data_IF_704585590244
#
_entry.id   IF_704585590244
#
_cell.length_a   1.000
_cell.length_b   1.000
_cell.length_c   1.000
_cell.angle_alpha   90.00
_cell.angle_beta   90.00
_cell.angle_gamma   90.00
#
_symmetry.space_group_name_H-M   'P 1'
#
loop_
_entity.id
_entity.type
_entity.pdbx_description
1 polymer ?
#
# COMPACT_ATOMS: atom_id res chain seq x y z
N UNK A 1 -10.78 21.63 -29.09
CA UNK A 1 -10.84 19.95 -28.46
C UNK A 1 -9.21 20.26 -28.33
N UNK A 2 -9.11 20.75 -27.17
CA UNK A 2 -7.36 20.64 -26.41
C UNK A 2 -7.03 19.79 -25.97
N UNK A 3 -5.99 18.87 -26.49
CA UNK A 3 -5.18 17.70 -25.72
C UNK A 3 -4.63 18.15 -24.60
N UNK A 4 -5.28 17.34 -23.81
CA UNK A 4 -4.79 17.66 -21.79
C UNK A 4 -3.04 17.30 -22.63
N UNK A 5 -2.53 17.40 -21.75
CA UNK A 5 -1.31 17.44 -21.97
C UNK A 5 -0.57 16.44 -20.17
N UNK A 6 -1.08 15.20 -20.84
CA UNK A 6 -0.98 14.27 -19.23
C UNK A 6 -0.05 14.62 -18.57
N UNK A 7 0.12 15.16 -17.39
CA UNK A 7 1.14 16.14 -16.53
C UNK A 7 1.47 14.59 -15.79
N UNK A 8 2.87 14.90 -16.12
CA UNK A 8 4.22 13.74 -15.76
C UNK A 8 3.81 13.98 -14.06
N UNK A 9 3.46 13.58 -13.20
CA UNK A 9 3.36 14.24 -11.90
C UNK A 9 4.41 13.05 -11.43
N UNK A 10 4.96 13.35 -10.38
CA UNK A 10 6.86 12.69 -9.63
C UNK A 10 6.34 12.93 -8.47
N UNK A 11 6.34 11.46 -7.76
CA UNK A 11 6.51 11.28 -6.57
C UNK A 11 8.28 11.38 -6.22
N UNK A 12 8.65 11.75 -4.73
CA UNK A 12 9.67 11.91 -3.97
C UNK A 12 9.62 11.34 -2.89
N UNK A 13 10.27 10.20 -2.19
CA UNK A 13 9.86 9.71 -0.93
C UNK A 13 11.88 10.19 -0.61
N UNK A 14 11.94 11.36 0.21
CA UNK A 14 12.85 11.65 1.28
C UNK A 14 13.06 10.93 2.44
N UNK A 15 13.69 9.61 2.72
CA UNK A 15 13.83 8.49 3.77
C UNK A 15 15.06 8.42 4.46
N UNK A 16 15.06 9.74 5.28
CA UNK A 16 16.57 9.95 5.86
C UNK A 16 16.26 8.75 7.39
N UNK A 17 14.57 8.07 7.69
CA UNK A 17 14.96 7.10 8.51
C UNK A 17 13.86 5.44 8.28
N UNK A 18 13.63 5.62 6.63
CA UNK A 18 13.02 4.94 6.19
C UNK A 18 11.70 5.35 6.49
N UNK A 19 10.66 4.32 5.69
CA UNK A 19 8.91 4.26 5.31
C UNK A 19 8.24 2.99 5.54
N UNK A 20 7.31 3.01 6.63
CA UNK A 20 6.35 2.10 6.66
C UNK A 20 5.03 2.09 6.17
N UNK A 21 4.10 0.87 5.38
CA UNK A 21 3.03 1.48 4.69
C UNK A 21 2.22 2.51 5.23
N UNK A 22 1.80 2.40 6.98
CA UNK A 22 0.77 3.44 7.19
C UNK A 22 1.12 4.69 7.29
N UNK A 23 2.80 4.82 7.39
CA UNK A 23 3.68 6.49 7.26
C UNK A 23 3.20 6.56 5.63
N UNK A 24 3.43 5.99 4.61
CA UNK A 24 3.02 5.84 3.12
C UNK A 24 1.90 6.25 2.96
N UNK A 25 0.68 5.67 3.62
CA UNK A 25 -0.24 6.42 3.55
C UNK A 25 -1.11 7.63 4.16
N UNK A 26 -0.07 7.58 5.27
CA UNK A 26 0.15 9.52 6.04
C UNK A 26 0.54 10.17 5.51
N UNK A 27 1.24 9.92 4.50
CA UNK A 27 2.08 10.98 3.44
C UNK A 27 1.18 11.16 2.44
N UNK A 28 0.54 10.08 2.23
CA UNK A 28 -0.61 10.44 1.28
C UNK A 28 -1.85 11.55 1.44
N UNK A 29 -1.97 11.09 2.48
CA UNK A 29 -3.44 11.85 3.32
C UNK A 29 -2.62 13.08 3.12
N UNK A 30 -1.54 13.88 3.79
CA UNK A 30 -0.75 14.94 3.92
C UNK A 30 -0.88 15.24 2.35
N UNK A 31 -0.70 15.15 1.44
CA UNK A 31 -0.24 14.98 0.26
C UNK A 31 -1.79 15.94 -0.58
N UNK A 32 -2.93 15.53 0.45
CA UNK A 32 -4.11 15.73 -0.08
C UNK A 32 -5.19 14.67 -0.89
N UNK A 33 -5.05 13.64 -0.68
CA UNK A 33 -5.70 12.31 -0.60
C UNK A 33 -6.83 12.40 0.77
N UNK A 34 -8.13 12.07 0.86
CA UNK A 34 -8.67 12.30 2.29
C UNK A 34 -8.98 10.99 2.59
N UNK A 35 -8.92 10.48 4.09
CA UNK A 35 -8.93 9.04 4.66
C UNK A 35 -9.83 8.44 4.33
N UNK A 36 -11.50 9.02 3.67
CA UNK A 36 -12.39 8.57 3.42
C UNK A 36 -12.53 7.79 2.21
N UNK A 37 -11.56 8.43 1.40
CA UNK A 37 -11.28 8.03 0.36
C UNK A 37 -10.47 6.33 0.21
N UNK A 38 -9.63 6.59 1.10
CA UNK A 38 -8.66 5.36 1.60
C UNK A 38 -9.37 4.20 1.94
N UNK A 39 -10.43 4.40 2.97
CA UNK A 39 -11.79 3.49 3.99
C UNK A 39 -12.08 3.28 2.48
N UNK A 40 -12.71 3.77 1.62
CA UNK A 40 -13.64 3.67 0.65
C UNK A 40 -12.83 2.80 -0.56
N UNK A 41 -11.58 3.15 -0.69
CA UNK A 41 -10.85 2.07 -1.40
C UNK A 41 -10.76 0.52 -0.95
N UNK A 42 -10.38 0.58 0.72
CA UNK A 42 -10.07 -0.97 1.73
C UNK A 42 -11.89 -1.46 1.63
N UNK A 43 -13.45 -0.71 1.10
CA UNK A 43 -14.12 -1.05 0.94
C UNK A 43 -14.39 -2.18 -0.49
N UNK A 44 -13.74 -1.50 -0.86
CA UNK A 44 -13.55 -1.92 -2.66
C UNK A 44 -13.31 -3.12 -2.95
N UNK A 45 -12.33 -3.77 -2.23
CA UNK A 45 -11.53 -4.76 -1.30
C UNK A 45 -12.43 -6.36 -1.37
N UNK A 46 -14.01 -5.96 -1.24
CA UNK A 46 -14.51 -6.85 -0.45
C UNK A 46 -14.57 -7.66 0.81
N UNK A 47 -13.31 -6.83 1.81
CA UNK A 47 -13.08 -7.57 2.84
C UNK A 47 -14.12 -7.27 4.06
N UNK A 48 -14.10 -8.31 5.01
CA UNK A 48 -15.44 -8.29 6.11
C UNK A 48 -14.81 -7.34 6.60
N UNK A 49 -15.56 -6.06 6.65
CA UNK A 49 -15.29 -4.41 7.51
C UNK A 49 -15.64 -4.46 8.71
N UNK A 50 -15.84 -5.37 9.62
CA UNK A 50 -15.46 -6.07 11.00
C UNK A 50 -14.07 -6.18 11.53
N UNK A 51 -13.15 -7.05 10.16
CA UNK A 51 -11.91 -7.27 10.76
C UNK A 51 -10.74 -6.47 10.28
N UNK A 52 -11.37 -5.04 9.64
CA UNK A 52 -10.19 -3.73 9.36
C UNK A 52 -11.07 -2.52 10.04
N UNK A 53 -9.82 -1.60 10.75
CA UNK A 53 -10.35 -0.07 10.61
C UNK A 53 -9.48 0.82 10.54
N UNK A 54 -9.92 2.08 9.67
CA UNK A 54 -8.75 2.84 9.51
C UNK A 54 -9.26 3.81 10.30
N UNK A 55 -7.88 4.99 10.67
CA UNK A 55 -8.42 6.32 11.42
C UNK A 55 -6.84 6.90 10.98
N UNK A 56 -7.25 8.37 10.68
CA UNK A 56 -6.18 9.06 11.13
C UNK A 56 -6.10 10.54 11.68
N UNK A 57 -5.09 10.78 12.55
CA UNK A 57 -4.85 11.40 13.17
C UNK A 57 -3.83 12.78 13.00
N UNK A 58 -3.83 13.54 13.39
CA UNK A 58 -2.51 15.24 13.32
C UNK A 58 -1.14 13.99 14.36
N UNK A 59 -0.05 14.28 14.48
CA UNK A 59 0.78 13.79 15.50
C UNK A 59 2.34 14.74 15.15
N UNK A 60 2.90 14.90 16.05
CA UNK A 60 4.26 15.52 16.41
C UNK A 60 5.06 14.09 16.61
N UNK A 61 6.10 14.49 15.41
CA UNK A 61 7.40 13.33 15.48
C UNK A 61 8.51 14.13 15.66
N UNK A 62 9.11 14.23 16.71
CA UNK A 62 10.34 15.53 17.16
C UNK A 62 9.37 16.46 16.74
N UNK A 63 10.25 17.26 16.04
CA UNK A 63 10.33 19.22 15.68
C UNK A 63 8.83 18.73 14.40
N UNK A 64 9.06 17.41 13.59
CA UNK A 64 7.91 17.39 12.49
C UNK A 64 6.67 16.68 12.90
N UNK A 65 5.45 17.65 11.70
CA UNK A 65 4.11 17.47 12.25
C UNK A 65 3.83 16.60 10.90
N UNK A 66 3.01 15.35 11.18
CA UNK A 66 2.45 14.20 10.13
C UNK A 66 1.34 13.99 10.76
N UNK A 67 0.50 13.60 9.59
CA UNK A 67 -0.52 12.69 9.59
C UNK A 67 -0.10 11.48 9.86
N UNK A 68 -0.66 10.40 10.68
CA UNK A 68 -0.55 9.01 11.18
C UNK A 68 -1.95 8.32 10.95
N UNK A 69 -1.67 7.35 9.94
CA UNK A 69 -2.73 6.45 10.03
C UNK A 69 -2.53 5.42 10.43
N UNK A 70 -3.58 5.20 10.97
CA UNK A 70 -3.47 4.06 12.12
C UNK A 70 -4.45 2.73 10.67
N UNK A 71 -3.77 1.80 10.55
CA UNK A 71 -4.53 0.59 9.95
C UNK A 71 -4.50 -0.62 11.35
N UNK A 72 -5.65 -0.63 11.63
CA UNK A 72 -5.71 -2.09 12.61
C UNK A 72 -6.69 -3.16 11.70
N UNK A 73 -5.91 -4.52 11.94
CA UNK A 73 -6.52 -5.51 11.89
C UNK A 73 -6.17 -6.46 12.70
N UNK A 74 -7.21 -7.94 12.67
CA UNK A 74 -6.60 -8.50 13.91
C UNK A 74 -5.59 -9.58 13.33
N UNK A 75 -4.59 -9.38 14.48
CA UNK A 75 -3.57 -11.00 14.00
C UNK A 75 -4.22 -12.30 13.57
N UNK A 76 -4.43 -12.22 12.36
CA UNK A 76 -5.21 -13.52 11.63
C UNK A 76 -3.40 -14.76 11.61
N UNK A 77 -3.62 -15.66 12.03
CA UNK A 77 -2.57 -16.56 11.95
C UNK A 77 -2.92 -17.55 10.38
N UNK A 78 -3.81 -16.70 9.66
CA UNK A 78 -4.21 -17.41 8.23
C UNK A 78 -2.70 -16.59 7.27
N UNK A 79 -1.90 -17.57 7.16
CA UNK A 79 -0.95 -17.62 6.25
C UNK A 79 -1.76 -17.53 4.72
N UNK A 80 -1.65 -16.38 3.67
CA UNK A 80 -2.27 -16.16 2.59
C UNK A 80 -0.91 -16.63 1.57
N UNK A 81 -1.22 -17.26 0.45
CA UNK A 81 -0.36 -17.44 -1.06
C UNK A 81 -0.51 -16.22 -1.48
N UNK A 82 0.74 -15.95 -2.51
CA UNK A 82 0.22 -15.17 -3.50
C UNK A 82 -1.09 -14.97 -4.31
N UNK A 83 -1.45 -16.18 -4.61
CA UNK A 83 -2.41 -16.87 -5.45
C UNK A 83 -4.07 -15.97 -4.67
N UNK A 84 -3.91 -16.02 -3.51
CA UNK A 84 -5.49 -15.57 -2.62
C UNK A 84 -5.77 -14.14 -2.79
N UNK A 85 -3.90 -13.39 -2.23
CA UNK A 85 -4.14 -11.94 -2.38
C UNK A 85 -4.06 -11.56 -3.84
N UNK A 86 -3.51 -12.26 -4.97
CA UNK A 86 -4.23 -11.92 -6.20
C UNK A 86 -5.42 -12.09 -6.62
N UNK A 87 -5.95 -12.87 -6.10
CA UNK A 87 -7.91 -13.09 -6.31
C UNK A 87 -8.16 -12.34 -5.38
N UNK A 88 -8.16 -11.85 -3.92
CA UNK A 88 -8.51 -10.43 -3.62
C UNK A 88 -8.35 -9.38 -4.22
N UNK A 89 -7.50 -9.05 -4.77
CA UNK A 89 -7.41 -7.80 -5.68
C UNK A 89 -8.13 -7.39 -6.81
N UNK A 90 -8.13 -8.96 -7.57
CA UNK A 90 -8.41 -9.10 -8.71
C UNK A 90 -10.36 -9.15 -8.90
N UNK A 91 -10.70 -9.79 -7.64
CA UNK A 91 -12.68 -9.30 -7.11
C UNK A 91 -12.68 -8.24 -6.85
N UNK A 92 -12.05 -7.01 -6.37
CA UNK A 92 -12.37 -5.62 -6.20
C UNK A 92 -12.81 -4.58 -7.05
N UNK A 93 -13.50 -3.91 -6.12
CA UNK A 93 -13.78 -2.91 -7.66
C UNK A 93 -12.83 -1.58 -7.87
N UNK A 94 -11.65 -1.77 -7.72
CA UNK A 94 -10.67 -0.60 -7.91
C UNK A 94 -10.32 -0.74 -9.46
N UNK A 95 -10.11 0.76 -9.50
CA UNK A 95 -9.32 1.05 -11.02
C UNK A 95 -8.36 -0.08 -11.65
N UNK A 96 -8.44 -0.41 -12.81
CA UNK A 96 -7.33 -1.61 -13.20
C UNK A 96 -6.20 -1.57 -13.27
N UNK A 97 -5.96 -0.07 -13.20
CA UNK A 97 -4.08 0.38 -13.14
C UNK A 97 -3.73 0.23 -11.33
N UNK A 98 -4.80 0.05 -10.48
CA UNK A 98 -4.37 -0.02 -9.03
C UNK A 98 -4.65 -1.92 -8.85
N UNK A 99 -5.38 -2.26 -9.44
CA UNK A 99 -5.22 -3.90 -9.22
C UNK A 99 -3.71 -4.07 -9.87
N UNK A 100 -3.77 -4.11 -11.05
CA UNK A 100 -2.17 -4.44 -11.57
C UNK A 100 -1.32 -3.80 -10.64
N UNK A 101 -1.04 -2.52 -10.41
CA UNK A 101 0.55 -2.21 -9.76
C UNK A 101 0.29 -3.03 -8.23
N UNK A 102 -0.86 -3.07 -7.56
CA UNK A 102 -0.73 -3.75 -6.08
C UNK A 102 -0.22 -5.11 -6.74
N UNK A 103 -0.93 -6.09 -7.31
CA UNK A 103 -0.69 -7.22 -7.95
C UNK A 103 0.84 -7.55 -8.41
N UNK A 104 1.45 -6.48 -8.86
CA UNK A 104 2.78 -6.14 -8.87
C UNK A 104 3.65 -6.58 -7.68
N UNK A 105 3.73 -5.17 -7.34
CA UNK A 105 3.86 -5.41 -5.45
C UNK A 105 4.02 -6.69 -5.13
N UNK A 106 3.15 -7.43 -4.93
CA UNK A 106 2.76 -8.72 -4.28
C UNK A 106 3.29 -9.44 -4.79
N UNK A 107 3.94 -9.46 -6.21
CA UNK A 107 4.68 -10.64 -6.97
C UNK A 107 5.93 -10.49 -6.55
N UNK A 108 6.58 -8.85 -6.46
CA UNK A 108 7.76 -8.89 -6.28
C UNK A 108 8.14 -9.34 -5.12
N UNK A 109 7.51 -8.94 -3.75
CA UNK A 109 7.45 -9.15 -2.15
C UNK A 109 7.76 -10.75 -2.52
N UNK A 110 6.51 -11.43 -3.27
CA UNK A 110 6.46 -13.10 -2.66
C UNK A 110 8.37 -13.28 -3.40
N UNK A 111 8.07 -12.81 -4.52
CA UNK A 111 10.15 -13.55 -5.13
C UNK A 111 11.22 -13.34 -4.43
N UNK A 112 11.43 -12.17 -3.51
CA UNK A 112 12.29 -11.47 -2.48
C UNK A 112 12.03 -12.75 -1.39
N UNK A 113 10.96 -12.71 -0.47
CA UNK A 113 10.72 -13.78 0.00
C UNK A 113 11.22 -15.01 -0.42
N UNK A 114 10.71 -15.68 -1.10
CA UNK A 114 11.38 -17.20 -1.56
C UNK A 114 12.61 -16.79 -1.83
N UNK A 115 13.24 -16.20 -2.30
CA UNK A 115 14.93 -16.09 -2.33
C UNK A 115 15.98 -15.58 -1.16
N UNK A 116 15.23 -15.74 -0.19
CA UNK A 116 15.69 -15.37 1.57
C UNK A 116 15.23 -16.57 2.30
N UNK A 117 13.80 -17.20 1.43
CA UNK A 117 13.59 -18.36 2.58
C UNK A 117 14.18 -19.89 1.28
N UNK A 118 14.68 -19.93 0.17
CA UNK A 118 15.40 -20.65 -0.92
C UNK A 118 14.36 -21.86 -1.13
N UNK A 119 12.63 -21.31 -1.64
CA UNK A 119 11.89 -22.18 -1.87
C UNK A 119 11.01 -21.61 -3.38
N UNK A 120 9.94 -22.16 -3.56
CA UNK A 120 9.91 -21.60 -5.10
C UNK A 120 8.55 -21.10 -4.77
N UNK A 121 8.16 -19.59 -5.62
CA UNK A 121 7.61 -18.59 -5.69
C UNK A 121 6.00 -18.90 -4.91
N UNK A 122 6.02 -20.44 -5.75
CA UNK A 122 4.22 -20.91 -5.77
C UNK A 122 4.32 -21.30 -4.29
N UNK A 123 4.94 -21.62 -3.47
CA UNK A 123 4.97 -22.48 -2.40
C UNK A 123 5.30 -21.63 -1.30
N UNK A 124 5.37 -20.00 -1.29
CA UNK A 124 5.23 -19.22 -0.66
C UNK A 124 4.03 -18.85 0.34
N UNK A 125 4.14 -19.13 1.67
CA UNK A 125 3.59 -18.76 2.48
C UNK A 125 4.01 -17.33 3.09
N UNK A 126 3.03 -16.48 2.73
CA UNK A 126 3.37 -15.24 3.33
C UNK A 126 2.87 -15.27 4.77
N UNK A 127 4.20 -14.74 5.44
CA UNK A 127 4.12 -14.75 7.33
C UNK A 127 3.71 -13.19 7.77
N UNK A 128 4.60 -12.18 6.57
CA UNK A 128 4.18 -10.76 7.84
C UNK A 128 3.50 -10.39 6.06
N UNK A 129 3.65 -9.95 5.11
CA UNK A 129 2.90 -9.78 3.78
C UNK A 129 2.03 -9.75 3.56
N UNK A 130 1.58 -11.51 3.49
CA UNK A 130 0.35 -11.78 3.59
C UNK A 130 -0.99 -11.27 4.61
N UNK A 131 -0.84 -10.19 5.64
CA UNK A 131 -1.97 -10.10 7.17
C UNK A 131 -2.46 -9.00 6.08
N UNK A 132 -3.55 -8.68 6.97
CA UNK A 132 -4.47 -7.56 6.27
C UNK A 132 -4.11 -6.61 6.23
N UNK A 133 -3.60 -5.96 7.29
CA UNK A 133 -2.95 -4.88 7.09
C UNK A 133 -2.34 -4.61 6.06
N UNK A 134 -1.07 -5.46 5.99
CA UNK A 134 0.36 -5.17 4.49
C UNK A 134 -1.08 -4.99 3.09
N UNK A 135 -2.15 -5.85 2.89
CA UNK A 135 -2.88 -5.56 1.60
C UNK A 135 -3.30 -4.41 1.49
N UNK A 136 -3.93 -4.09 2.91
CA UNK A 136 -4.84 -2.22 2.88
C UNK A 136 -3.74 -1.15 2.30
N UNK A 137 -2.20 -1.64 3.39
CA UNK A 137 -0.74 -0.53 3.18
C UNK A 137 -0.77 -0.67 1.75
N UNK A 138 -0.38 -1.71 1.02
CA UNK A 138 -0.27 -1.96 -0.53
C UNK A 138 -0.84 -1.30 -1.76
N UNK A 139 -2.05 -1.72 -1.33
CA UNK A 139 -3.59 -1.47 -2.36
C UNK A 139 -3.47 0.24 -2.10
N UNK A 140 -4.04 0.81 -0.96
CA UNK A 140 -4.23 1.88 -0.45
C UNK A 140 -3.14 2.87 -0.98
N UNK A 141 -1.30 2.59 -0.78
CA UNK A 141 -0.58 3.19 -1.29
C UNK A 141 -1.01 3.36 -3.04
N UNK A 142 -0.79 2.42 -3.28
CA UNK A 142 -1.37 2.05 -4.91
C UNK A 142 -2.21 3.13 -5.91
N UNK A 143 -3.85 2.82 -4.77
CA UNK A 143 -5.03 3.80 -4.94
C UNK A 143 -4.58 5.36 -4.49
N UNK A 144 -3.89 5.65 -3.37
CA UNK A 144 -3.48 6.99 -3.60
C UNK A 144 -2.58 7.81 -4.45
N UNK A 145 -1.55 7.17 -4.53
CA UNK A 145 -0.44 7.35 -5.89
C UNK A 145 -1.36 7.56 -7.10
N UNK A 146 -2.27 6.84 -7.55
CA UNK A 146 -3.38 6.96 -8.41
C UNK A 146 -4.07 8.07 -8.57
N UNK A 147 -5.11 8.08 -7.42
CA UNK A 147 -5.60 9.48 -7.30
C UNK A 147 -4.86 11.00 -7.14
N UNK A 148 -3.75 11.08 -6.72
CA UNK A 148 -3.32 12.35 -7.06
C UNK A 148 -2.32 12.02 -8.51
N UNK A 149 -2.70 11.19 -9.42
CA UNK A 149 -1.91 11.12 -10.33
C UNK A 149 -0.55 11.47 -10.78
N UNK A 150 0.00 10.53 -9.42
CA UNK A 150 1.36 10.15 -9.68
C UNK A 150 1.67 9.05 -10.68
N UNK A 151 2.54 9.46 -11.10
CA UNK A 151 2.77 8.28 -12.64
C UNK A 151 4.17 7.77 -12.31
N UNK A 152 5.15 8.36 -11.42
CA UNK A 152 6.61 8.00 -11.29
C UNK A 152 6.48 8.23 -9.83
N UNK A 153 7.45 7.47 -8.95
CA UNK A 153 7.89 7.06 -7.73
C UNK A 153 9.46 7.48 -7.56
N UNK A 154 10.13 8.03 -6.56
CA UNK A 154 11.73 7.76 -6.73
C UNK A 154 11.89 7.99 -5.53
N UNK A 155 12.42 7.21 -4.97
CA UNK A 155 13.02 7.23 -3.62
C UNK A 155 14.83 7.76 -3.35
N UNK A 156 14.81 8.27 -2.29
CA UNK A 156 16.67 8.70 -1.88
C UNK A 156 17.14 7.15 -1.32
N UNK A 157 18.34 7.81 -0.93
CA UNK A 157 19.28 6.38 -0.47
C UNK A 157 18.35 5.90 1.10
N UNK A 158 18.06 4.60 1.24
CA UNK A 158 17.66 4.15 2.14
C UNK A 158 19.28 4.06 3.29
N UNK A 159 18.60 4.90 4.76
CA UNK A 159 19.85 4.37 5.60
C UNK A 159 20.48 2.57 6.27
N UNK A 160 20.41 2.35 5.39
CA UNK A 160 20.97 0.73 5.37
C UNK A 160 21.93 0.30 6.91
N UNK A 161 22.77 1.35 7.44
CA UNK A 161 23.18 1.15 8.31
C UNK A 161 25.03 1.08 8.18
#
# INVERSE_FOLDING_TARGET
MSASASTNTIGYLDLPSGVSGDMLLGCLVDAGWPVDDLIATVRALHLPAENWSITAERVMRGPLAATLVHVTAPEESHHRHLSDIQSIIAASDLPATVQARAIDVFTRLAAAEAAVHGVDVKSIHFHEVGALDAIIDIVGVCAGLHALGVTQLYAGALPLG
#
